data_IF_151410763435
#
_entry.id   IF_151410763435
#
_cell.length_a   1.000
_cell.length_b   1.000
_cell.length_c   1.000
_cell.angle_alpha   90.00
_cell.angle_beta   90.00
_cell.angle_gamma   90.00
#
_symmetry.space_group_name_H-M   'P 1'
#
loop_
_entity.id
_entity.type
_entity.pdbx_description
1 polymer ?
#
# COMPACT_ATOMS: atom_id res chain seq x y z
N UNK A 1 -2.11 21.39 2.18
CA UNK A 1 -3.49 20.76 1.57
C UNK A 1 -3.28 19.89 1.86
N UNK A 2 -4.84 19.37 2.31
CA UNK A 2 -5.04 18.40 2.57
C UNK A 2 -5.42 17.17 1.20
N UNK A 3 -4.86 16.89 0.95
CA UNK A 3 -5.58 15.18 0.08
C UNK A 3 -6.45 14.51 0.49
N UNK A 4 -7.58 14.16 -0.01
CA UNK A 4 -9.05 13.55 0.35
C UNK A 4 -8.81 12.48 -0.34
N UNK A 5 -8.47 11.38 0.43
CA UNK A 5 -8.71 9.86 -0.05
C UNK A 5 -10.01 9.47 0.45
N UNK A 6 -10.68 9.94 -1.00
CA UNK A 6 -12.06 9.17 -0.61
C UNK A 6 -12.39 7.61 -0.93
N UNK A 7 -13.58 7.52 0.19
CA UNK A 7 -14.12 5.61 -0.68
C UNK A 7 -14.22 5.78 -1.78
N UNK A 8 -14.32 6.45 -2.50
CA UNK A 8 -14.60 6.24 -3.90
C UNK A 8 -13.16 6.17 -4.68
N UNK A 9 -11.63 6.47 -4.46
CA UNK A 9 -11.22 5.72 -5.51
C UNK A 9 -10.80 4.73 -6.58
N UNK A 10 -11.81 3.82 -6.32
CA UNK A 10 -12.29 3.19 -7.48
C UNK A 10 -13.25 3.98 -8.94
N UNK A 11 -13.10 5.13 -8.02
CA UNK A 11 -14.10 5.65 -9.57
C UNK A 11 -12.59 7.09 -10.01
N UNK A 12 -11.69 7.04 -9.67
CA UNK A 12 -10.66 7.93 -10.25
C UNK A 12 -10.96 7.62 -11.74
N UNK A 13 -11.35 8.54 -12.51
CA UNK A 13 -11.22 8.73 -13.89
C UNK A 13 -9.89 8.70 -14.44
N UNK A 14 -9.21 7.65 -15.13
CA UNK A 14 -8.19 7.71 -16.28
C UNK A 14 -8.41 9.09 -17.23
N UNK A 15 -7.87 9.90 -17.20
CA UNK A 15 -7.84 10.96 -18.30
C UNK A 15 -7.08 10.02 -19.44
N UNK A 16 -7.97 9.95 -20.64
CA UNK A 16 -7.09 9.17 -21.63
C UNK A 16 -6.23 9.97 -22.26
N UNK A 17 -5.19 9.89 -22.82
CA UNK A 17 -4.36 10.32 -23.69
C UNK A 17 -4.42 10.26 -24.73
N UNK A 18 -4.38 11.48 -25.72
CA UNK A 18 -5.21 11.60 -27.04
C UNK A 18 -4.98 10.45 -28.04
N UNK A 19 -6.21 10.06 -28.37
CA UNK A 19 -6.60 9.01 -29.55
C UNK A 19 -8.13 8.79 -30.26
N UNK A 20 -8.40 9.79 -30.21
CA UNK A 20 -9.85 10.13 -31.28
C UNK A 20 -11.17 9.10 -31.03
N UNK A 21 -12.07 9.47 -30.34
CA UNK A 21 -13.52 8.84 -30.49
C UNK A 21 -14.42 8.45 -30.07
N UNK A 22 -15.29 8.64 -29.02
CA UNK A 22 -16.60 8.10 -28.13
C UNK A 22 -16.14 7.41 -26.96
N UNK A 23 -17.08 8.91 -26.01
CA UNK A 23 -17.34 9.38 -24.47
C UNK A 23 -17.54 7.74 -24.00
N UNK A 24 -17.18 7.04 -23.27
CA UNK A 24 -17.41 6.08 -22.15
C UNK A 24 -16.80 6.14 -20.80
N UNK A 25 -17.34 6.55 -20.04
CA UNK A 25 -16.45 6.58 -18.69
C UNK A 25 -16.22 5.25 -18.16
N UNK A 26 -15.03 5.31 -18.70
CA UNK A 26 -14.34 4.19 -17.59
C UNK A 26 -14.14 4.20 -16.45
N UNK A 27 -15.10 3.51 -15.98
CA UNK A 27 -15.14 2.52 -14.68
C UNK A 27 -13.75 2.21 -14.50
N UNK A 28 -12.81 2.51 -13.73
CA UNK A 28 -11.50 1.43 -13.48
C UNK A 28 -12.15 0.17 -13.91
N UNK A 29 -11.24 -0.11 -14.83
CA UNK A 29 -11.69 -1.55 -14.93
C UNK A 29 -11.19 -2.76 -14.23
N UNK A 30 -11.72 -3.83 -13.64
CA UNK A 30 -10.85 -5.04 -12.84
C UNK A 30 -9.64 -5.23 -12.82
N UNK A 31 -8.85 -4.21 -13.72
CA UNK A 31 -7.49 -4.59 -14.00
C UNK A 31 -6.44 -3.65 -12.73
N UNK A 32 -5.75 -4.39 -12.37
CA UNK A 32 -4.67 -3.42 -11.54
C UNK A 32 -3.68 -2.84 -12.95
N UNK A 33 -3.57 -1.20 -12.07
CA UNK A 33 -2.57 -0.58 -13.07
C UNK A 33 -1.99 0.29 -12.40
N UNK A 34 -0.59 1.41 -13.04
CA UNK A 34 -0.45 2.45 -12.32
C UNK A 34 -0.69 3.84 -13.24
N UNK A 35 -0.65 4.88 -12.30
CA UNK A 35 -2.38 6.06 -13.22
C UNK A 35 -0.80 7.28 -12.45
N UNK A 36 -1.10 7.86 -13.38
CA UNK A 36 -0.38 9.68 -12.78
C UNK A 36 -1.71 10.66 -12.37
N UNK A 37 -1.71 10.86 -10.69
CA UNK A 37 -2.93 11.91 -10.51
C UNK A 37 -2.35 13.26 -10.72
N UNK A 38 -2.86 14.15 -11.24
CA UNK A 38 -2.11 15.95 -11.37
C UNK A 38 -2.04 16.16 -9.68
N UNK A 39 -1.13 17.02 -9.71
CA UNK A 39 -1.12 17.55 -8.13
C UNK A 39 -0.71 19.32 -8.05
N UNK A 40 -1.30 19.68 -7.26
CA UNK A 40 -2.67 19.40 -6.53
C UNK A 40 -4.05 18.74 -7.03
N UNK A 41 -4.69 18.11 -6.70
CA UNK A 41 -5.24 17.55 -7.25
C UNK A 41 -6.85 18.59 -7.57
N UNK A 42 -7.27 18.77 -8.62
CA UNK A 42 -8.45 20.25 -9.07
C UNK A 42 -9.38 19.71 -8.32
N UNK A 43 -9.73 21.53 -7.81
CA UNK A 43 -10.84 20.93 -6.90
C UNK A 43 -12.13 21.13 -7.55
N UNK A 44 -12.43 22.20 -9.05
CA UNK A 44 -12.98 21.76 -9.67
C UNK A 44 -12.95 21.11 -11.15
N UNK A 45 -14.18 21.48 -11.90
CA UNK A 45 -13.78 20.68 -13.60
C UNK A 45 -13.00 22.01 -14.18
N UNK A 46 -12.75 23.34 -13.89
CA UNK A 46 -12.49 24.71 -14.51
C UNK A 46 -10.74 24.26 -13.78
N UNK A 47 -10.27 23.77 -12.75
CA UNK A 47 -9.09 23.45 -12.52
C UNK A 47 -8.39 22.21 -12.72
N UNK A 48 -9.44 21.90 -13.52
CA UNK A 48 -8.48 19.88 -13.61
C UNK A 48 -8.35 20.57 -15.20
N UNK A 49 -8.92 20.95 -15.58
CA UNK A 49 -8.62 21.50 -17.46
C UNK A 49 -7.18 22.71 -17.37
N UNK A 50 -7.17 23.22 -16.40
CA UNK A 50 -5.98 24.44 -15.93
C UNK A 50 -4.95 23.04 -15.67
N UNK A 51 -5.26 22.22 -14.63
CA UNK A 51 -4.51 21.50 -14.23
C UNK A 51 -3.67 20.45 -15.15
N UNK A 52 -4.67 20.19 -16.19
CA UNK A 52 -4.47 19.11 -17.60
C UNK A 52 -3.20 20.15 -18.37
N UNK A 53 -3.60 21.35 -18.39
CA UNK A 53 -2.80 22.13 -19.59
C UNK A 53 -1.55 22.66 -19.29
N UNK A 54 -1.34 22.08 -17.64
CA UNK A 54 -0.14 22.70 -16.82
C UNK A 54 0.61 21.78 -16.43
N UNK A 55 0.32 20.39 -16.78
CA UNK A 55 0.48 18.87 -16.01
C UNK A 55 1.87 18.68 -16.44
N UNK A 56 3.28 19.32 -16.07
CA UNK A 56 4.62 18.63 -15.82
C UNK A 56 4.36 17.51 -15.31
N UNK A 57 5.28 16.59 -15.48
CA UNK A 57 5.53 15.16 -14.89
C UNK A 57 5.62 15.35 -13.62
N UNK A 58 6.47 16.17 -13.26
CA UNK A 58 6.88 17.13 -11.54
C UNK A 58 6.04 17.53 -10.68
N UNK A 59 4.97 17.31 -11.22
CA UNK A 59 3.54 17.38 -10.40
C UNK A 59 2.66 16.37 -10.48
N UNK A 60 2.35 15.04 -10.36
CA UNK A 60 1.46 14.06 -10.63
C UNK A 60 2.21 13.27 -9.47
N UNK A 61 0.87 12.66 -8.16
CA UNK A 61 1.19 11.70 -8.03
C UNK A 61 1.17 10.01 -8.87
N UNK A 62 2.43 9.67 -8.11
CA UNK A 62 2.32 8.19 -8.90
C UNK A 62 1.62 6.91 -7.90
N UNK A 63 0.11 6.76 -8.72
CA UNK A 63 -1.04 5.77 -7.78
C UNK A 63 -1.26 4.04 -8.55
N UNK A 64 -0.29 3.44 -7.73
CA UNK A 64 -0.75 1.83 -8.30
C UNK A 64 -1.63 1.54 -7.28
N UNK A 65 -2.60 0.73 -8.31
CA UNK A 65 -3.79 0.14 -7.40
C UNK A 65 -4.02 -1.02 -8.02
N UNK A 66 -5.02 -2.40 -6.89
CA UNK A 66 -4.86 -3.71 -7.08
C UNK A 66 -5.81 -4.45 -6.49
N UNK A 67 -6.86 -4.54 -7.45
CA UNK A 67 -8.14 -4.55 -7.39
C UNK A 67 -8.68 -6.04 -6.47
N UNK A 68 -9.60 -6.24 -5.78
CA UNK A 68 -9.62 -7.79 -5.11
C UNK A 68 -9.21 -9.28 -5.70
N UNK A 69 -8.98 -9.99 -4.94
CA UNK A 69 -8.54 -11.25 -5.58
C UNK A 69 -7.29 -11.32 -7.10
N UNK A 70 -6.27 -9.82 -6.90
CA UNK A 70 -5.78 -9.69 -7.88
C UNK A 70 -4.28 -11.05 -7.75
N UNK A 71 -4.20 -11.64 -9.03
CA UNK A 71 -2.97 -12.65 -8.84
C UNK A 71 -1.98 -12.20 -9.53
N UNK A 72 -0.62 -12.17 -9.68
CA UNK A 72 0.41 -12.40 -10.32
C UNK A 72 0.57 -12.98 -11.49
N UNK A 73 0.78 -12.61 -12.27
CA UNK A 73 0.85 -13.18 -13.82
C UNK A 73 -0.60 -13.25 -14.77
N UNK A 74 -1.76 -13.27 -14.18
CA UNK A 74 -2.69 -13.49 -14.92
C UNK A 74 -2.58 -11.67 -15.85
N UNK A 75 -3.76 -11.90 -16.65
CA UNK A 75 -3.99 -10.55 -17.28
C UNK A 75 -4.53 -9.37 -16.73
N UNK A 76 -5.49 -9.41 -15.42
CA UNK A 76 -6.07 -8.66 -14.41
C UNK A 76 -4.38 -7.70 -13.91
N UNK A 77 -3.16 -8.33 -14.01
CA UNK A 77 -2.42 -7.98 -13.20
C UNK A 77 -1.12 -7.11 -14.52
N UNK A 78 -1.08 -8.24 -15.79
CA UNK A 78 -0.03 -7.95 -17.02
C UNK A 78 0.30 -6.44 -17.48
N UNK A 79 -0.28 -5.43 -17.13
CA UNK A 79 -0.59 -4.23 -17.28
C UNK A 79 0.58 -3.23 -16.35
N UNK A 80 -0.25 -3.91 -15.15
CA UNK A 80 0.48 -3.42 -13.75
C UNK A 80 2.01 -4.09 -14.19
N UNK A 81 2.25 -5.06 -13.95
CA UNK A 81 4.04 -5.84 -14.30
C UNK A 81 4.16 -5.21 -15.07
N UNK A 82 4.22 -4.93 -16.43
CA UNK A 82 4.69 -4.36 -17.51
C UNK A 82 5.20 -2.61 -17.06
N UNK A 83 4.62 -2.50 -16.08
CA UNK A 83 4.69 -0.80 -15.81
C UNK A 83 6.01 -0.74 -14.95
N UNK A 84 5.88 -1.96 -13.87
CA UNK A 84 6.54 -1.81 -12.67
C UNK A 84 7.58 -2.37 -12.43
N UNK A 85 7.89 -3.16 -13.63
CA UNK A 85 9.29 -3.79 -14.49
C UNK A 85 10.03 -2.96 -15.47
N UNK A 86 9.27 -1.66 -15.76
CA UNK A 86 10.34 -0.24 -16.75
C UNK A 86 11.49 -0.18 -15.94
N UNK A 87 12.88 -0.57 -16.25
CA UNK A 87 14.15 0.00 -15.77
C UNK A 87 13.72 1.55 -15.27
N UNK A 88 13.10 2.30 -15.71
CA UNK A 88 13.13 3.67 -15.25
C UNK A 88 11.87 3.92 -14.33
N UNK A 89 10.93 3.03 -13.64
CA UNK A 89 10.42 2.78 -12.76
C UNK A 89 11.32 2.96 -11.30
N UNK A 90 10.89 3.95 -10.69
CA UNK A 90 11.28 4.53 -9.28
C UNK A 90 10.24 3.81 -8.00
N UNK A 91 9.21 3.33 -8.45
CA UNK A 91 8.28 3.39 -7.53
C UNK A 91 6.94 4.12 -7.47
N UNK A 92 6.22 3.91 -6.54
CA UNK A 92 5.03 5.31 -6.91
C UNK A 92 4.63 5.42 -5.24
N UNK A 93 3.73 6.70 -5.01
CA UNK A 93 3.71 7.99 -4.29
C UNK A 93 2.77 6.75 -2.62
N UNK A 94 1.69 5.92 -4.31
CA UNK A 94 0.69 5.02 -3.40
C UNK A 94 0.64 4.29 -4.13
N UNK A 95 0.64 2.65 -3.11
CA UNK A 95 -0.18 1.81 -3.62
C UNK A 95 -1.16 1.28 -2.44
N UNK A 96 -2.45 0.67 -3.30
CA UNK A 96 -3.97 0.63 -2.80
C UNK A 96 -4.09 -0.39 -3.48
N UNK A 97 -4.31 -1.83 -2.10
CA UNK A 97 -4.06 -2.86 -2.18
C UNK A 97 -5.65 -3.00 -1.51
N UNK A 98 -6.79 -3.76 -1.85
CA UNK A 98 -7.42 -5.03 -0.93
C UNK A 98 -6.85 -5.70 0.15
N UNK A 99 -5.40 -5.96 0.03
CA UNK A 99 -5.22 -7.00 1.17
C UNK A 99 -3.88 -6.67 1.79
N UNK A 100 -3.94 -7.46 3.00
CA UNK A 100 -2.43 -6.62 3.44
C UNK A 100 -1.24 -7.63 2.46
N UNK A 101 -0.01 -6.90 2.58
CA UNK A 101 1.06 -8.20 2.24
C UNK A 101 1.15 -8.71 3.23
N UNK A 102 1.44 -10.43 2.47
CA UNK A 102 1.79 -11.52 4.41
C UNK A 102 3.35 -10.47 4.58
N UNK A 103 3.58 -11.31 5.74
CA UNK A 103 5.04 -10.75 5.97
C UNK A 103 5.17 -9.27 7.09
N UNK A 104 3.70 -8.45 6.90
CA UNK A 104 3.49 -7.15 7.37
C UNK A 104 3.15 -7.09 9.13
N UNK A 105 2.42 -8.04 9.03
CA UNK A 105 1.57 -8.33 10.29
C UNK A 105 2.89 -9.10 11.70
N UNK A 106 3.97 -9.55 11.53
CA UNK A 106 4.98 -10.20 12.12
C UNK A 106 6.00 -9.34 11.72
N UNK A 107 5.86 -8.29 10.99
CA UNK A 107 6.79 -7.39 10.78
C UNK A 107 7.58 -6.83 12.25
N UNK A 108 8.86 -6.20 12.30
CA UNK A 108 9.37 -5.03 13.39
C UNK A 108 8.54 -3.85 12.63
N UNK A 109 8.27 -3.57 11.29
CA UNK A 109 7.93 -2.23 11.27
C UNK A 109 6.45 -1.84 11.87
N UNK A 110 5.87 -2.87 12.73
CA UNK A 110 4.80 -2.21 12.95
C UNK A 110 5.02 -2.22 14.95
N UNK A 111 4.76 -0.79 15.32
CA UNK A 111 4.66 -0.93 16.20
C UNK A 111 3.68 -2.00 17.45
N UNK A 112 4.66 -2.66 18.77
CA UNK A 112 4.53 -3.61 19.75
C UNK A 112 2.74 -3.59 19.80
N UNK A 113 1.96 -2.07 20.29
CA UNK A 113 0.73 -2.31 20.76
C UNK A 113 -0.38 -2.64 19.34
N UNK A 114 0.14 -2.40 18.06
CA UNK A 114 -0.72 -2.61 16.96
C UNK A 114 -0.63 -4.65 16.52
N UNK A 115 0.79 -4.88 17.08
CA UNK A 115 0.97 -6.15 16.76
C UNK A 115 0.02 -6.99 17.54
N UNK A 116 -0.05 -6.85 19.03
CA UNK A 116 -0.82 -7.02 19.92
C UNK A 116 -2.12 -7.36 19.63
N UNK A 117 -2.71 -5.95 18.98
CA UNK A 117 -3.90 -5.98 18.37
C UNK A 117 -4.39 -6.62 17.51
N UNK A 118 -3.80 -7.60 16.54
CA UNK A 118 -3.48 -8.42 15.46
C UNK A 118 -3.55 -9.53 15.77
N UNK A 119 -2.79 -9.65 16.78
CA UNK A 119 -2.77 -11.28 17.44
C UNK A 119 -3.90 -11.55 18.29
N UNK A 120 -4.37 -10.62 18.82
CA UNK A 120 -5.91 -10.92 19.81
C UNK A 120 -6.66 -10.57 18.90
N UNK A 121 -7.17 -10.45 17.75
CA UNK A 121 -7.85 -10.02 16.76
C UNK A 121 -8.28 -11.07 16.12
N UNK A 122 -6.91 -12.18 15.68
CA UNK A 122 -6.97 -13.38 14.92
C UNK A 122 -7.15 -14.50 16.34
N UNK A 123 -6.53 -14.17 17.33
CA UNK A 123 -7.23 -15.64 18.18
C UNK A 123 -8.54 -15.70 18.39
N UNK A 124 -9.44 -14.29 18.34
CA UNK A 124 -10.66 -14.05 18.70
C UNK A 124 -11.58 -14.58 17.63
N UNK A 125 -11.17 -15.06 16.43
CA UNK A 125 -11.82 -15.32 15.28
C UNK A 125 -12.47 -17.36 15.75
N UNK A 126 -12.13 -17.92 16.93
CA UNK A 126 -12.70 -19.22 16.71
C UNK A 126 -12.30 -20.31 15.69
N UNK A 127 -11.20 -20.34 15.26
CA UNK A 127 -10.70 -20.88 13.78
C UNK A 127 -9.15 -21.07 14.47
N UNK A 128 -8.72 -22.06 13.64
CA UNK A 128 -7.46 -22.12 14.14
C UNK A 128 -6.37 -20.98 14.17
N UNK A 129 -5.51 -20.67 14.90
CA UNK A 129 -4.63 -19.17 14.89
C UNK A 129 -3.81 -19.63 13.98
N UNK A 130 -3.96 -18.25 12.95
CA UNK A 130 -3.03 -18.65 11.76
C UNK A 130 -1.99 -17.63 12.13
N UNK A 131 -0.47 -17.95 12.04
CA UNK A 131 0.58 -17.69 12.37
C UNK A 131 0.47 -15.74 11.95
N UNK A 132 0.53 -15.02 12.06
CA UNK A 132 1.34 -13.31 11.98
C UNK A 132 1.79 -13.28 10.70
N UNK A 133 2.64 -14.38 10.37
CA UNK A 133 3.36 -14.58 8.95
C UNK A 133 2.97 -14.62 7.78
N UNK A 134 1.28 -15.61 7.92
CA UNK A 134 0.74 -15.67 6.89
C UNK A 134 -0.74 -14.99 6.73
N UNK A 135 -0.40 -13.67 7.97
CA UNK A 135 -1.74 -13.20 7.43
C UNK A 135 -1.27 -12.30 6.59
N UNK A 136 -2.57 -11.75 5.19
CA UNK A 136 -2.27 -11.03 4.13
C UNK A 136 -2.18 -12.17 3.10
N UNK A 137 -1.85 -11.54 2.00
CA UNK A 137 -1.85 -11.63 0.63
C UNK A 137 -0.09 -11.83 -0.07
N UNK A 138 0.23 -13.18 -0.37
CA UNK A 138 1.14 -13.39 -0.85
C UNK A 138 1.66 -12.45 -2.18
N UNK A 139 0.37 -12.13 -3.26
CA UNK A 139 0.40 -11.25 -4.06
C UNK A 139 0.61 -9.85 -3.62
N UNK A 140 -0.07 -9.64 -2.87
CA UNK A 140 -0.47 -8.10 -1.96
C UNK A 140 1.06 -7.57 -1.83
N UNK A 141 2.08 -8.51 -1.21
CA UNK A 141 3.21 -8.45 -1.10
C UNK A 141 4.60 -8.61 -1.80
N UNK A 142 4.32 -8.93 -3.05
CA UNK A 142 5.36 -9.19 -4.14
C UNK A 142 4.67 -7.91 -5.10
N UNK A 143 3.91 -7.90 -5.29
CA UNK A 143 3.26 -6.70 -5.95
C UNK A 143 4.33 -4.83 -4.85
N UNK A 144 3.40 -5.20 -3.53
CA UNK A 144 4.57 -4.18 -2.61
C UNK A 144 6.07 -3.85 -2.66
N UNK A 145 6.28 -5.30 -2.58
CA UNK A 145 8.01 -5.24 -2.91
C UNK A 145 8.31 -4.44 -4.12
N UNK A 146 7.78 -5.23 -5.51
CA UNK A 146 8.30 -4.59 -6.97
C UNK A 146 8.05 -3.19 -7.13
N UNK A 147 6.64 -2.67 -6.45
CA UNK A 147 5.90 -1.11 -6.67
C UNK A 147 6.81 -0.42 -5.75
N UNK A 148 7.44 -0.81 -4.41
CA UNK A 148 8.41 0.34 -4.01
C UNK A 148 7.90 1.22 -3.13
N UNK A 149 6.49 1.35 -2.92
CA UNK A 149 4.91 2.40 -2.75
C UNK A 149 5.80 3.38 -1.27
N UNK A 150 5.67 4.51 -1.40
CA UNK A 150 6.10 5.57 -0.61
C UNK A 150 4.79 5.24 0.46
N UNK A 151 3.53 5.11 0.25
CA UNK A 151 2.82 4.29 1.33
C UNK A 151 2.12 3.45 0.15
N UNK A 152 2.18 2.01 1.10
CA UNK A 152 1.21 0.80 0.44
C UNK A 152 0.04 0.89 1.71
N UNK A 153 -1.16 1.14 1.33
CA UNK A 153 -2.67 1.25 1.87
C UNK A 153 -3.06 0.12 1.57
N UNK A 154 -3.85 -0.91 2.44
CA UNK A 154 -5.32 -1.55 2.50
C UNK A 154 -5.73 -1.14 3.33
N UNK A 155 -7.06 -2.38 3.31
CA UNK A 155 -8.23 -2.50 4.43
C UNK A 155 -7.31 -2.55 5.85
N UNK A 156 -8.44 -2.06 6.68
CA UNK A 156 -7.95 -2.91 8.45
C UNK A 156 -8.06 -3.99 8.08
N UNK A 157 -7.96 -4.96 8.76
CA UNK A 157 -8.25 -6.83 9.34
C UNK A 157 -9.45 -6.04 10.49
N UNK A 158 -10.14 -6.94 9.91
CA UNK A 158 -11.95 -7.00 10.72
C UNK A 158 -11.55 -8.36 10.77
N UNK A 159 -11.71 -8.30 12.16
CA UNK A 159 -12.07 -10.17 12.97
C UNK A 159 -13.71 -10.44 11.92
N UNK A 160 -13.71 -11.55 10.71
CA UNK A 160 -14.54 -11.85 10.20
C UNK A 160 -15.17 -12.65 11.16
N UNK A 161 -15.46 -12.98 12.44
CA UNK A 161 -16.22 -14.14 13.05
C UNK A 161 -16.36 -13.60 14.35
N UNK A 162 -15.73 -12.30 14.62
CA UNK A 162 -16.68 -11.51 16.35
C UNK A 162 -16.61 -10.01 15.66
N UNK A 163 -18.43 -10.07 16.10
CA UNK A 163 -18.68 -8.51 15.99
C UNK A 163 -18.09 -7.85 16.93
N UNK A 164 -17.32 -7.91 18.29
CA UNK A 164 -17.09 -7.24 19.22
C UNK A 164 -15.57 -6.28 18.98
N UNK A 165 -14.70 -6.93 17.80
CA UNK A 165 -13.27 -6.58 17.88
C UNK A 165 -13.59 -5.46 16.23
N UNK A 166 -13.25 -4.22 16.67
CA UNK A 166 -13.48 -2.98 15.36
C UNK A 166 -12.26 -3.12 14.80
N UNK A 167 -12.76 -2.46 13.34
CA UNK A 167 -11.32 -2.35 12.79
C UNK A 167 -10.82 -1.39 13.13
N UNK A 168 -9.45 -1.03 13.48
CA UNK A 168 -8.51 -0.25 13.83
C UNK A 168 -7.47 0.51 12.79
N UNK A 169 -6.67 1.36 13.06
CA UNK A 169 -5.82 2.10 12.32
C UNK A 169 -4.73 1.59 12.93
N UNK A 170 -3.60 1.25 11.63
CA UNK A 170 -2.60 0.35 11.87
C UNK A 170 -0.94 1.57 10.92
N UNK A 171 -0.50 1.91 11.64
CA UNK A 171 1.01 3.09 10.80
C UNK A 171 2.16 2.36 10.80
N UNK A 172 2.35 1.78 10.16
CA UNK A 172 4.19 1.39 9.85
C UNK A 172 5.02 2.27 10.26
N UNK A 173 6.11 1.64 11.56
CA UNK A 173 7.32 2.38 10.59
C UNK A 173 8.20 2.26 9.49
N UNK A 174 8.46 3.63 9.48
CA UNK A 174 9.65 3.76 7.94
C UNK A 174 10.27 2.30 7.46
N UNK A 175 10.36 1.60 6.63
CA UNK A 175 10.78 0.75 6.02
C UNK A 175 12.05 0.88 4.81
N UNK A 176 12.70 0.19 4.83
CA UNK A 176 14.00 0.07 3.21
C UNK A 176 13.16 -0.76 2.39
N UNK A 177 13.20 -0.52 1.02
CA UNK A 177 13.03 -1.10 -0.17
C UNK A 177 14.04 -2.05 -0.20
N UNK A 178 13.90 -3.30 -0.98
CA UNK A 178 15.28 -3.98 -1.39
C UNK A 178 15.97 -2.80 -2.33
N UNK A 179 17.15 -3.00 -3.02
CA UNK A 179 17.65 -2.28 -4.20
C UNK A 179 16.70 -2.82 -5.50
N UNK A 180 17.12 -2.51 -6.50
CA UNK A 180 16.73 -2.57 -7.77
C UNK A 180 17.96 -3.57 -7.81
N UNK A 181 18.00 -4.93 -8.62
CA UNK A 181 19.29 -5.37 -9.11
C UNK A 181 19.55 -5.10 -10.54
N UNK A 182 18.09 -4.65 -11.11
CA UNK A 182 18.50 -4.04 -12.74
C UNK A 182 19.37 -2.81 -13.06
N UNK A 183 20.31 -2.47 -11.67
CA UNK A 183 21.21 -1.12 -11.54
C UNK A 183 22.69 -1.56 -11.46
N UNK A 184 23.55 -1.37 -11.96
CA UNK A 184 24.88 -1.20 -11.50
C UNK A 184 25.56 -0.13 -10.37
N UNK A 185 24.63 0.30 -10.20
CA UNK A 185 24.66 1.69 -8.54
C UNK A 185 23.55 1.11 -7.83
N UNK A 186 23.70 0.77 -7.02
CA UNK A 186 22.70 0.83 -5.83
C UNK A 186 21.60 2.08 -5.77
N UNK A 187 20.38 1.97 -6.44
CA UNK A 187 19.33 2.84 -6.28
C UNK A 187 19.13 3.01 -4.74
N UNK A 188 18.89 3.98 -4.19
CA UNK A 188 18.94 4.40 -2.56
C UNK A 188 17.11 4.54 -2.81
N UNK A 189 15.99 4.08 -2.45
CA UNK A 189 14.97 4.11 -2.63
C UNK A 189 14.09 4.97 -1.82
N UNK A 190 13.36 5.69 -1.58
CA UNK A 190 12.31 6.44 -0.62
C UNK A 190 11.85 5.19 0.55
N UNK A 191 11.96 5.55 1.97
CA UNK A 191 11.46 4.88 3.01
C UNK A 191 9.78 4.43 2.92
N UNK A 192 9.51 3.26 2.97
CA UNK A 192 7.94 3.07 2.68
C UNK A 192 7.01 2.81 3.99
N UNK A 193 6.27 3.36 4.14
CA UNK A 193 4.82 2.68 5.65
C UNK A 193 4.06 2.20 4.50
N UNK A 194 3.34 1.13 5.43
CA UNK A 194 2.28 0.62 5.42
C UNK A 194 1.39 1.30 6.40
N UNK A 195 0.01 1.45 5.78
CA UNK A 195 -1.06 2.49 6.36
C UNK A 195 -2.41 1.07 6.34
N UNK A 196 -2.92 0.46 7.45
CA UNK A 196 -3.54 0.08 7.30
C UNK A 196 -5.06 0.95 7.89
N UNK A 197 -6.27 0.87 6.63
CA UNK A 197 -7.32 2.10 6.51
C UNK A 197 -8.79 1.02 7.65
N UNK A 198 -9.20 1.59 8.23
CA UNK A 198 -10.68 1.36 9.29
C UNK A 198 -11.91 2.14 7.64
N UNK A 199 -12.67 1.68 7.54
CA UNK A 199 -14.05 1.45 6.21
C UNK A 199 -14.62 2.84 6.96
N UNK A 200 -14.70 4.01 6.13
CA UNK A 200 -15.59 5.34 6.24
C UNK A 200 -16.43 5.01 6.74
N UNK A 201 -17.02 5.49 7.96
CA UNK A 201 -18.79 5.53 8.25
C UNK A 201 -19.01 6.45 8.21
N UNK A 202 -20.30 6.69 8.27
CA UNK A 202 -21.51 8.01 8.24
C UNK A 202 -21.56 8.85 9.11
N UNK A 203 -22.04 9.73 9.26
CA UNK A 203 -21.43 10.64 10.99
C UNK A 203 -23.02 9.86 11.74
N UNK A 204 -23.75 9.48 11.50
CA UNK A 204 -24.78 8.82 11.82
C UNK A 204 -23.96 7.20 13.38
N UNK A 205 -23.59 6.46 12.10
CA UNK A 205 -22.51 5.29 12.57
C UNK A 205 -21.27 6.07 13.46
N UNK A 206 -20.59 7.11 13.23
CA UNK A 206 -19.75 7.48 13.89
C UNK A 206 -20.74 7.50 15.66
N UNK A 207 -21.75 8.61 15.96
CA UNK A 207 -22.43 8.79 16.52
C UNK A 207 -22.41 7.29 17.78
N UNK A 208 -23.12 6.21 16.56
CA UNK A 208 -23.35 4.82 17.76
C UNK A 208 -22.59 4.33 17.84
N UNK A 209 -21.00 4.42 17.52
CA UNK A 209 -19.27 4.33 17.40
C UNK A 209 -19.10 4.90 18.86
N UNK A 210 -19.46 6.14 18.80
CA UNK A 210 -19.27 7.15 20.52
C UNK A 210 -20.12 6.62 21.22
N UNK A 211 -21.79 6.41 20.95
CA UNK A 211 -22.17 5.65 22.43
C UNK A 211 -21.97 4.46 23.06
N UNK A 212 -21.55 3.70 22.04
CA UNK A 212 -21.23 2.34 22.29
C UNK A 212 -19.80 2.26 23.43
N UNK A 213 -18.57 2.89 22.54
CA UNK A 213 -17.55 2.39 23.04
C UNK A 213 -16.60 4.31 23.96
N UNK A 214 -17.90 4.84 23.92
CA UNK A 214 -17.52 6.44 24.09
C UNK A 214 -16.79 7.51 23.17
N UNK A 215 -15.82 8.43 23.68
CA UNK A 215 -15.18 9.30 23.08
C UNK A 215 -14.34 8.55 22.32
N UNK A 216 -13.85 8.01 22.89
CA UNK A 216 -12.13 7.62 22.77
C UNK A 216 -12.35 6.83 21.10
N UNK A 217 -13.11 5.81 21.62
CA UNK A 217 -13.13 4.53 20.34
C UNK A 217 -13.44 5.34 19.09
N UNK A 218 -14.58 6.57 19.45
CA UNK A 218 -15.07 7.13 17.88
C UNK A 218 -14.11 8.28 17.51
N UNK A 219 -12.82 8.87 18.25
CA UNK A 219 -11.58 9.03 17.65
C UNK A 219 -11.01 8.27 17.15
N UNK A 220 -10.63 6.81 17.46
CA UNK A 220 -9.94 6.19 16.68
C UNK A 220 -10.68 5.38 15.30
N UNK A 221 -12.18 5.76 15.36
CA UNK A 221 -12.79 5.29 13.84
C UNK A 221 -12.54 6.93 13.13
N UNK A 222 -11.71 8.07 13.92
CA UNK A 222 -12.05 9.38 13.03
C UNK A 222 -10.97 9.12 11.86
N UNK A 223 -11.14 9.51 10.61
CA UNK A 223 -10.35 9.33 9.16
C UNK A 223 -9.01 10.21 9.71
N UNK A 224 -8.04 9.66 9.21
CA UNK A 224 -6.52 9.97 8.73
C UNK A 224 -6.89 11.38 8.44
N UNK A 225 -6.88 12.67 8.90
CA UNK A 225 -6.67 13.37 8.08
C UNK A 225 -5.26 14.17 7.59
N UNK A 226 -5.05 13.87 6.29
CA UNK A 226 -4.12 14.24 5.57
C UNK A 226 -3.04 13.13 5.78
N UNK A 227 -2.77 12.44 5.10
CA UNK A 227 -0.88 11.74 4.73
C UNK A 227 -0.74 13.11 4.12
N UNK A 228 0.58 13.92 4.64
CA UNK A 228 1.27 15.23 3.83
C UNK A 228 1.57 14.42 2.71
N UNK A 229 0.98 14.05 1.49
CA UNK A 229 1.72 13.33 0.16
C UNK A 229 2.63 14.76 -0.30
N UNK A 230 3.49 14.31 -0.23
CA UNK A 230 4.28 15.19 -1.18
C UNK A 230 4.84 14.08 -2.39
N UNK A 231 4.36 14.64 -3.84
CA UNK A 231 4.94 13.89 -4.91
C UNK A 231 6.35 13.19 -4.95
N UNK A 232 7.06 12.04 -5.07
CA UNK A 232 8.04 11.55 -4.86
C UNK A 232 9.09 12.36 -5.84
N UNK A 233 8.46 12.86 -7.00
CA UNK A 233 9.22 13.82 -7.94
C UNK A 233 9.54 15.22 -7.64
N UNK A 234 8.95 15.63 -6.79
CA UNK A 234 9.02 16.92 -5.91
C UNK A 234 10.03 16.80 -5.16
N UNK A 235 10.46 15.80 -3.96
CA UNK A 235 10.76 15.29 -2.90
C UNK A 235 12.33 16.19 -3.22
N UNK A 236 13.03 15.99 -2.46
CA UNK A 236 14.84 16.81 -2.10
C UNK A 236 15.07 14.93 -1.65
N UNK A 237 16.64 15.36 -2.53
CA UNK A 237 17.46 13.40 -2.53
C UNK A 237 17.13 13.58 -0.64
N UNK A 238 17.70 14.23 0.34
CA UNK A 238 17.45 14.45 1.44
C UNK A 238 16.34 13.96 2.19
N UNK A 239 14.91 14.33 1.44
CA UNK A 239 13.86 13.88 1.99
C UNK A 239 13.74 12.72 1.81
N UNK A 240 14.37 11.96 0.32
CA UNK A 240 13.93 10.70 0.22
C UNK A 240 15.03 9.53 0.80
N UNK A 241 16.50 9.87 1.43
CA UNK A 241 17.12 8.89 2.19
C UNK A 241 16.74 9.09 3.41
N UNK A 242 16.49 10.52 4.24
CA UNK A 242 16.30 10.45 5.53
C UNK A 242 14.97 10.12 5.88
N UNK A 243 14.42 9.29 6.53
CA UNK A 243 13.26 8.78 7.07
C UNK A 243 12.56 9.69 8.16
N UNK A 244 12.00 10.78 8.05
CA UNK A 244 12.02 12.28 8.96
C UNK A 244 11.80 11.79 9.94
N UNK A 245 13.55 12.27 10.56
CA UNK A 245 13.97 12.14 11.26
C UNK A 245 15.02 10.60 12.11
N UNK A 246 15.52 10.78 13.13
CA UNK A 246 16.19 9.77 13.87
C UNK A 246 15.90 9.10 14.89
N UNK A 247 14.37 8.34 14.00
CA UNK A 247 13.51 7.08 14.45
C UNK A 247 14.55 5.76 13.15
N UNK A 248 13.98 4.65 14.05
CA UNK A 248 14.44 3.65 13.56
C UNK A 248 13.77 3.16 12.19
N UNK A 249 14.55 2.80 11.24
CA UNK A 249 13.74 2.43 9.53
C UNK A 249 14.48 1.07 9.82
N UNK A 250 12.93 0.48 10.01
CA UNK A 250 12.60 -1.32 9.59
C UNK A 250 13.56 -2.02 8.33
N UNK A 251 13.54 -3.16 8.49
CA UNK A 251 13.57 -4.11 7.39
C UNK A 251 12.60 -4.14 6.52
N UNK A 252 12.47 -4.62 5.21
CA UNK A 252 11.19 -4.36 4.72
C UNK A 252 10.58 -5.83 4.82
N UNK A 253 9.07 -5.64 5.06
CA UNK A 253 8.38 -6.84 5.63
C UNK A 253 8.43 -7.40 4.69
N UNK A 254 8.07 -7.42 3.31
CA UNK A 254 7.90 -8.58 2.29
C UNK A 254 9.35 -9.18 1.61
N UNK A 255 10.56 -8.65 1.68
CA UNK A 255 11.41 -9.11 1.05
C UNK A 255 12.69 -10.00 2.52
N UNK A 256 13.25 -10.55 2.07
CA UNK A 256 14.56 -10.83 2.97
C UNK A 256 15.96 -9.90 2.24
N UNK A 257 17.38 -10.86 2.52
CA UNK A 257 18.38 -10.64 2.41
C UNK A 257 18.98 -10.88 1.23
N UNK A 258 18.20 -12.00 0.24
CA UNK A 258 18.32 -12.41 -0.71
C UNK A 258 17.86 -12.28 -1.83
N UNK A 259 16.15 -11.69 -1.59
CA UNK A 259 15.35 -10.82 -2.50
C UNK A 259 16.10 -9.99 -3.29
N UNK A 260 16.02 -10.44 -4.83
CA UNK A 260 16.43 -9.75 -6.17
C UNK A 260 17.95 -10.17 -6.32
N UNK A 261 18.54 -11.39 -5.99
CA UNK A 261 19.47 -12.14 -6.13
C UNK A 261 19.25 -13.13 -7.10
N UNK A 262 18.47 -13.46 -7.11
CA UNK A 262 18.05 -14.27 -8.26
C UNK A 262 17.56 -14.46 -10.02
N UNK A 263 16.96 -13.05 -10.15
CA UNK A 263 17.05 -12.93 -11.37
C UNK A 263 18.18 -12.58 -12.27
N UNK A 264 19.77 -12.76 -11.56
CA UNK A 264 20.16 -12.73 -12.23
C UNK A 264 20.71 -14.14 -13.07
N UNK A 265 20.23 -15.10 -12.39
CA UNK A 265 20.52 -16.91 -12.79
C UNK A 265 19.42 -17.46 -13.10
N UNK A 266 18.18 -16.81 -13.76
CA UNK A 266 17.18 -16.76 -14.54
C UNK A 266 16.37 -18.45 -13.80
N UNK A 267 16.87 -18.70 -12.09
CA UNK A 267 15.78 -19.61 -11.55
C UNK A 267 14.52 -19.00 -11.07
N UNK A 268 13.70 -19.56 -11.03
CA UNK A 268 12.45 -19.31 -10.37
C UNK A 268 12.31 -18.64 -8.79
N UNK A 269 12.23 -17.42 -8.52
CA UNK A 269 12.18 -16.87 -7.12
C UNK A 269 11.11 -17.73 -6.16
N UNK A 270 12.29 -18.60 -5.31
CA UNK A 270 11.69 -19.03 -3.93
C UNK A 270 11.19 -18.10 -2.89
N UNK A 271 10.49 -17.61 -2.55
CA UNK A 271 9.64 -16.59 -1.70
C UNK A 271 10.16 -17.10 -0.19
N UNK A 272 10.62 -16.24 0.55
CA UNK A 272 10.77 -16.32 2.04
C UNK A 272 10.05 -18.05 2.65
N UNK A 273 10.39 -18.54 2.36
CA UNK A 273 10.06 -20.01 2.66
C UNK A 273 9.69 -19.71 4.46
N UNK A 274 8.45 -19.58 4.82
CA UNK A 274 8.30 -19.84 6.56
C UNK A 274 9.25 -20.49 7.09
N UNK A 275 9.75 -19.79 7.68
CA UNK A 275 11.45 -20.48 8.67
C UNK A 275 11.27 -21.89 8.34
N UNK A 276 12.31 -22.42 7.65
CA UNK A 276 12.73 -23.54 7.41
C UNK A 276 11.89 -24.62 8.65
N UNK A 277 11.57 -25.81 8.84
CA UNK A 277 10.81 -26.87 9.63
C UNK A 277 12.63 -27.28 9.93
N UNK A 278 13.06 -26.70 11.48
CA UNK A 278 14.12 -27.28 12.19
C UNK A 278 14.10 -28.43 12.35
N UNK A 279 14.65 -28.99 11.30
CA UNK A 279 14.62 -30.63 11.83
C UNK A 279 15.40 -30.85 13.17
N UNK A 280 14.19 -31.67 13.55
CA UNK A 280 14.46 -32.13 15.19
C UNK A 280 15.26 -33.76 15.03
N UNK A 281 16.80 -33.49 14.82
CA UNK A 281 17.69 -34.34 15.37
C UNK A 281 16.86 -35.18 16.41
N UNK A 282 16.28 -36.38 16.26
CA UNK A 282 16.20 -37.06 17.39
C UNK A 282 17.88 -38.23 16.87
#
# INVERSE_FOLDING_TARGET
GAAWVAPNMYHLRGGGGGGGGGGGGSSLGPSADIINLPFPLPHTAADAAAAEASASAASALVVAFVPPNARLGTAQTAPFESKSSHAGYLGCDLLLTSEWGQGMASSSALVADDRRRIESASSAAGTVPVPLSDVGSYDAAELAAKCRPRYHVAPSLTSSSSAEAPPFHVASLPYRNPPSVSSSVPIEYHPSRFLALCPVVSAGEMKAIAKERGKKGAKESKFVHAVGLKPLSAMSREEATEGGGAGQVAECPYTDAGYGRDDAAGEPRQPKTPFGSGSNNI
#
